data_IF_649852232614
#
_entry.id   IF_649852232614
#
_cell.length_a   1.000
_cell.length_b   1.000
_cell.length_c   1.000
_cell.angle_alpha   90.00
_cell.angle_beta   90.00
_cell.angle_gamma   90.00
#
_symmetry.space_group_name_H-M   'P 1'
#
loop_
_entity.id
_entity.type
_entity.pdbx_description
1 polymer ?
#
# COMPACT_ATOMS: atom_id res chain seq x y z
N UNK A 1 14.79 24.61 19.74
CA UNK A 1 16.00 23.00 19.52
C UNK A 1 15.88 22.26 19.01
N UNK A 2 15.54 21.89 17.39
CA UNK A 2 14.90 20.83 17.05
C UNK A 2 16.20 20.00 17.23
N UNK A 3 15.09 18.29 18.25
CA UNK A 3 15.94 17.38 18.37
C UNK A 3 16.18 16.32 17.14
N UNK A 4 17.76 16.20 16.95
CA UNK A 4 18.14 15.83 15.64
C UNK A 4 18.93 14.27 16.34
N UNK A 5 18.07 13.51 15.79
CA UNK A 5 19.44 11.99 16.19
C UNK A 5 20.17 11.44 15.14
N UNK A 6 21.74 11.37 15.40
CA UNK A 6 22.94 11.04 14.94
C UNK A 6 23.15 9.93 14.63
N UNK A 7 23.47 8.76 13.37
CA UNK A 7 23.67 7.75 13.93
C UNK A 7 24.81 8.04 12.56
N UNK A 8 26.31 7.25 13.22
CA UNK A 8 26.99 7.05 12.14
C UNK A 8 27.90 6.00 12.92
N UNK A 9 28.64 5.51 11.66
CA UNK A 9 29.68 4.34 11.87
C UNK A 9 28.91 2.58 12.68
N UNK A 10 27.63 2.72 12.04
CA UNK A 10 27.19 1.52 12.04
C UNK A 10 27.20 0.65 11.15
N UNK A 11 27.03 -0.40 11.75
CA UNK A 11 26.67 -2.16 10.48
C UNK A 11 25.03 -2.25 10.76
N UNK A 12 24.34 -1.98 9.86
CA UNK A 12 22.68 -2.15 9.59
C UNK A 12 22.37 -3.36 8.40
N UNK A 13 22.81 -4.30 9.26
CA UNK A 13 22.08 -6.07 9.10
C UNK A 13 21.59 -6.87 9.44
N UNK A 14 19.94 -6.50 9.67
CA UNK A 14 19.14 -8.06 10.75
C UNK A 14 18.37 -7.89 9.13
N UNK A 15 18.52 -9.38 9.30
CA UNK A 15 17.81 -10.11 8.36
C UNK A 15 15.98 -10.71 9.03
N UNK A 16 16.37 -10.24 10.50
CA UNK A 16 15.03 -11.17 11.11
C UNK A 16 14.49 -9.98 10.97
N UNK A 17 14.72 -8.11 10.98
CA UNK A 17 13.88 -7.61 11.36
C UNK A 17 13.25 -6.74 9.78
N UNK A 18 12.13 -6.57 9.27
CA UNK A 18 11.77 -5.83 8.31
C UNK A 18 11.98 -3.92 7.83
N UNK A 19 12.60 -3.68 8.96
CA UNK A 19 12.87 -2.24 9.15
C UNK A 19 14.10 -2.14 9.80
N UNK A 20 15.41 -1.58 9.73
CA UNK A 20 16.56 -1.76 10.43
C UNK A 20 16.80 -0.29 11.12
N UNK A 21 15.65 0.99 11.02
CA UNK A 21 15.97 2.58 11.13
C UNK A 21 14.52 2.67 11.14
N UNK A 22 13.50 3.70 12.08
CA UNK A 22 12.57 4.63 12.34
C UNK A 22 12.78 4.94 13.23
N UNK A 23 11.65 6.11 13.67
CA UNK A 23 10.84 6.74 14.37
C UNK A 23 9.61 6.45 14.64
N UNK A 24 9.13 6.16 15.35
CA UNK A 24 7.79 6.57 16.79
C UNK A 24 7.37 8.32 16.78
N UNK A 25 6.29 8.66 16.57
CA UNK A 25 5.48 9.97 16.88
C UNK A 25 5.79 10.46 18.69
N UNK A 26 5.73 9.67 19.25
CA UNK A 26 5.41 9.64 20.67
C UNK A 26 6.64 10.92 21.16
N UNK A 27 7.73 10.57 20.78
CA UNK A 27 8.91 11.05 21.63
C UNK A 27 10.25 11.15 20.09
N UNK A 28 10.52 12.99 20.22
CA UNK A 28 11.61 13.68 19.77
C UNK A 28 12.42 13.21 18.44
N UNK A 29 12.35 13.00 17.50
CA UNK A 29 13.03 12.99 16.12
C UNK A 29 12.54 13.74 15.34
N UNK A 30 12.47 14.44 14.75
CA UNK A 30 12.00 14.99 13.43
C UNK A 30 13.20 14.83 12.33
N UNK A 31 14.21 14.45 12.16
CA UNK A 31 15.54 14.47 11.46
C UNK A 31 16.10 13.57 11.93
N UNK A 32 16.37 11.96 11.24
CA UNK A 32 17.58 11.27 11.96
C UNK A 32 18.89 11.26 10.52
N UNK A 33 20.04 11.97 11.07
CA UNK A 33 21.00 11.99 10.18
C UNK A 33 21.94 10.48 10.53
N UNK A 34 21.78 9.72 9.60
CA UNK A 34 22.34 8.74 9.37
C UNK A 34 23.22 8.35 7.98
N UNK A 35 23.75 9.35 7.43
CA UNK A 35 24.44 9.35 6.27
C UNK A 35 25.51 8.21 6.62
N UNK A 36 26.11 7.83 7.17
CA UNK A 36 27.73 7.99 7.57
C UNK A 36 27.64 6.28 8.06
N UNK A 37 26.84 5.66 7.71
CA UNK A 37 26.77 4.20 8.10
C UNK A 37 27.23 3.28 6.96
N UNK A 38 27.27 1.98 7.21
CA UNK A 38 26.61 1.05 6.21
C UNK A 38 26.14 0.44 6.13
N UNK A 39 25.22 0.25 4.85
CA UNK A 39 24.15 -0.69 4.47
C UNK A 39 24.35 -1.91 4.13
N UNK A 40 25.44 -2.34 4.30
CA UNK A 40 25.39 -3.56 3.46
C UNK A 40 25.50 -4.11 1.89
N UNK A 41 25.14 -2.88 1.50
CA UNK A 41 25.59 -2.93 -0.07
C UNK A 41 25.82 -0.90 -0.41
N UNK A 42 26.41 -0.44 -1.24
CA UNK A 42 26.48 0.87 -2.38
C UNK A 42 25.14 0.66 -2.68
N UNK A 43 24.09 0.24 -2.96
CA UNK A 43 23.20 0.19 -3.88
C UNK A 43 21.96 0.09 -2.95
N UNK A 44 21.43 1.79 -2.89
CA UNK A 44 20.47 2.10 -2.36
C UNK A 44 19.04 1.40 -2.53
N UNK A 45 18.82 0.78 -3.78
CA UNK A 45 17.66 -0.24 -4.35
C UNK A 45 17.65 -1.48 -3.05
N UNK A 46 18.90 -1.72 -2.40
CA UNK A 46 19.22 -2.83 -1.54
C UNK A 46 18.76 -2.66 -0.78
N UNK A 47 19.01 -1.91 0.56
CA UNK A 47 18.49 -1.56 1.39
C UNK A 47 17.26 -0.30 1.80
N UNK A 48 17.25 0.43 0.86
CA UNK A 48 16.24 1.58 1.40
C UNK A 48 14.96 1.07 1.97
N UNK A 49 14.70 -0.16 1.69
CA UNK A 49 13.00 -0.84 2.30
C UNK A 49 13.17 -1.24 3.23
N UNK A 50 14.62 -1.21 3.95
CA UNK A 50 15.00 -1.38 5.55
C UNK A 50 14.69 -0.37 6.06
N UNK A 51 14.79 0.62 6.10
CA UNK A 51 14.39 2.22 6.43
C UNK A 51 13.05 2.76 6.31
N UNK A 52 12.33 2.91 7.43
CA UNK A 52 11.28 3.43 7.82
C UNK A 52 10.89 4.68 8.35
N UNK A 53 10.68 5.87 7.12
CA UNK A 53 10.51 6.71 6.91
C UNK A 53 9.50 7.45 6.73
N UNK A 54 9.39 8.72 6.82
CA UNK A 54 8.34 9.25 6.26
C UNK A 54 7.44 9.52 5.31
N UNK A 55 8.05 8.82 3.85
CA UNK A 55 7.48 7.86 3.11
C UNK A 55 6.60 6.69 3.13
N UNK A 56 6.52 6.30 4.51
CA UNK A 56 5.73 4.87 4.52
C UNK A 56 4.75 5.12 5.77
N UNK A 57 4.36 6.50 6.48
CA UNK A 57 3.59 7.02 7.18
C UNK A 57 3.43 8.74 7.53
N UNK A 58 2.34 9.32 7.66
CA UNK A 58 2.34 10.55 7.58
C UNK A 58 3.06 11.66 8.73
N UNK A 59 3.45 10.38 9.39
CA UNK A 59 3.92 10.67 11.11
C UNK A 59 5.70 10.51 11.35
N UNK A 60 6.62 9.89 10.04
CA UNK A 60 7.93 9.66 11.08
C UNK A 60 8.96 10.94 10.16
N UNK A 61 9.76 10.31 10.94
CA UNK A 61 11.12 11.26 11.05
C UNK A 61 11.86 11.12 9.27
N UNK A 62 12.13 12.32 8.99
CA UNK A 62 13.08 12.27 7.70
C UNK A 62 14.58 11.29 8.29
N UNK A 63 14.74 10.10 7.47
CA UNK A 63 16.16 9.88 7.38
C UNK A 63 16.69 9.95 6.41
N UNK A 64 18.53 10.69 6.54
CA UNK A 64 19.47 10.88 5.70
C UNK A 64 20.35 9.79 5.20
N UNK A 65 20.15 9.16 4.09
CA UNK A 65 21.84 8.19 3.78
C UNK A 65 22.34 9.18 2.87
N UNK A 66 23.86 8.55 3.33
CA UNK A 66 25.04 8.85 3.02
C UNK A 66 25.27 10.15 3.23
N UNK A 67 27.00 10.50 2.46
CA UNK A 67 27.56 9.43 2.39
C UNK A 67 27.78 8.20 3.01
N UNK A 68 27.92 7.13 2.25
CA UNK A 68 27.97 5.47 3.28
C UNK A 68 29.29 5.36 4.00
N UNK A 69 29.38 4.58 4.47
CA UNK A 69 30.62 3.53 5.00
C UNK A 69 30.39 2.52 4.19
N UNK A 70 31.87 2.12 3.43
CA UNK A 70 32.14 0.92 2.87
C UNK A 70 32.45 -0.03 3.45
N UNK A 71 33.12 0.24 4.91
CA UNK A 71 33.13 -1.16 5.79
C UNK A 71 32.85 -0.97 6.65
N UNK A 72 32.32 -2.24 7.38
CA UNK A 72 31.67 -2.10 8.90
C UNK A 72 33.15 -2.12 9.99
N UNK A 73 32.75 -1.50 11.01
CA UNK A 73 33.25 -1.54 11.97
C UNK A 73 35.09 -0.93 12.32
N UNK A 74 35.18 -0.21 11.36
CA UNK A 74 36.60 0.60 11.18
C UNK A 74 36.72 1.72 12.26
N UNK A 75 37.77 2.20 12.87
CA UNK A 75 38.45 3.29 13.40
C UNK A 75 38.44 4.49 12.22
N UNK A 76 38.31 4.32 11.12
CA UNK A 76 38.38 5.28 9.69
C UNK A 76 38.01 4.80 8.76
N UNK A 77 36.30 4.21 8.37
CA UNK A 77 35.68 3.55 7.34
C UNK A 77 36.23 4.30 6.18
N UNK A 78 36.24 3.87 5.29
CA UNK A 78 36.36 4.20 3.91
C UNK A 78 34.56 4.91 3.26
N UNK A 79 34.33 6.15 3.24
CA UNK A 79 33.47 6.93 2.97
C UNK A 79 33.54 7.27 1.76
N UNK A 80 32.23 6.67 0.90
CA UNK A 80 31.97 6.78 -0.28
C UNK A 80 30.68 7.37 -0.20
N UNK A 81 30.57 8.37 -1.65
CA UNK A 81 29.58 9.02 -1.88
C UNK A 81 28.47 7.98 -2.66
N UNK A 82 27.33 7.96 -2.55
CA UNK A 82 26.16 7.76 -3.50
C UNK A 82 26.07 8.96 -4.19
N UNK A 83 26.57 8.31 -5.26
CA UNK A 83 26.47 9.11 -6.86
C UNK A 83 25.26 8.46 -7.33
N UNK A 84 23.95 9.01 -7.27
CA UNK A 84 23.20 9.01 -8.11
C UNK A 84 21.60 8.49 -7.17
N UNK A 85 21.71 9.23 -6.04
CA UNK A 85 20.19 8.45 -5.42
C UNK A 85 19.42 9.76 -4.69
N UNK A 86 18.96 10.22 -5.10
CA UNK A 86 17.63 10.92 -4.85
C UNK A 86 16.63 10.14 -5.43
N UNK A 87 15.37 9.89 -4.59
CA UNK A 87 14.85 8.94 -5.06
C UNK A 87 14.11 10.30 -6.45
N UNK A 88 14.59 9.59 -7.58
CA UNK A 88 14.41 10.11 -8.87
C UNK A 88 12.70 10.14 -8.70
N UNK A 89 12.54 11.45 -8.52
CA UNK A 89 10.58 11.61 -8.61
C UNK A 89 10.13 11.30 -10.33
N UNK A 90 10.82 11.32 -11.11
CA UNK A 90 10.64 10.55 -12.57
C UNK A 90 12.12 10.41 -13.01
N UNK A 91 11.98 9.10 -13.66
CA UNK A 91 13.02 8.63 -14.71
C UNK A 91 12.69 9.01 -15.90
N UNK A 92 14.12 9.43 -16.54
CA UNK A 92 13.73 9.15 -18.17
C UNK A 92 13.17 8.22 -18.77
N UNK A 93 13.57 7.20 -18.54
CA UNK A 93 13.49 5.84 -19.09
C UNK A 93 12.26 5.28 -18.84
N UNK A 94 11.23 6.32 -18.13
CA UNK A 94 9.99 5.79 -17.61
C UNK A 94 8.93 7.39 -17.16
N UNK A 95 8.72 8.18 -17.98
CA UNK A 95 8.09 9.63 -17.57
C UNK A 95 6.72 9.61 -17.56
N UNK A 96 5.92 8.38 -17.53
CA UNK A 96 5.25 8.41 -16.46
C UNK A 96 5.22 7.53 -15.50
N UNK A 97 5.87 7.08 -15.30
CA UNK A 97 5.92 6.48 -13.39
C UNK A 97 7.01 7.52 -12.25
N UNK A 98 5.82 7.87 -11.70
CA UNK A 98 6.36 8.77 -10.61
C UNK A 98 6.27 7.95 -8.84
N UNK A 99 7.14 8.94 -8.24
CA UNK A 99 7.82 8.29 -7.10
C UNK A 99 8.79 9.02 -6.02
N UNK A 100 9.23 9.37 -5.00
CA UNK A 100 10.08 10.18 -4.67
C UNK A 100 9.60 11.41 -4.76
N UNK A 101 11.10 12.08 -3.74
CA UNK A 101 10.89 13.31 -3.65
C UNK A 101 11.52 14.56 -4.66
N UNK A 102 10.42 15.51 -4.58
CA UNK A 102 10.72 16.75 -5.67
C UNK A 102 11.65 17.94 -5.37
N UNK A 103 12.57 17.45 -4.90
CA UNK A 103 13.66 19.28 -4.48
C UNK A 103 14.12 20.19 -5.35
N UNK A 104 13.36 20.19 -6.40
CA UNK A 104 13.45 21.34 -7.37
C UNK A 104 11.81 21.41 -8.07
N UNK A 105 12.36 22.07 -9.07
CA UNK A 105 10.66 22.94 -9.51
C UNK A 105 10.83 21.69 -10.91
N UNK A 106 9.74 21.00 -10.80
CA UNK A 106 9.33 20.41 -11.87
C UNK A 106 7.91 20.12 -12.89
N UNK A 107 7.66 19.80 -14.17
CA UNK A 107 6.44 19.94 -14.76
C UNK A 107 6.11 19.10 -15.46
N UNK A 108 4.41 18.55 -14.90
CA UNK A 108 3.88 17.28 -15.53
C UNK A 108 2.55 17.94 -16.32
N UNK A 109 3.45 18.00 -18.00
CA UNK A 109 2.70 17.93 -19.19
C UNK A 109 3.18 17.14 -20.15
N UNK A 110 1.45 16.45 -19.99
CA UNK A 110 1.52 15.80 -21.56
C UNK A 110 1.95 15.16 -22.37
N UNK A 111 2.98 14.03 -22.86
CA UNK A 111 3.35 13.92 -24.03
C UNK A 111 3.11 14.24 -25.06
N UNK A 112 4.14 15.15 -25.90
CA UNK A 112 3.94 15.81 -27.04
C UNK A 112 3.32 15.55 -28.22
N UNK A 113 1.38 15.46 -28.39
CA UNK A 113 0.77 14.79 -29.00
C UNK A 113 0.48 15.43 -30.65
N UNK A 114 0.87 14.79 -31.60
CA UNK A 114 1.46 15.17 -33.08
C UNK A 114 2.25 15.54 -33.62
N UNK A 115 2.07 15.58 -35.07
CA UNK A 115 3.29 15.35 -36.02
C UNK A 115 4.40 16.29 -35.56
N UNK A 116 5.56 17.05 -35.45
CA UNK A 116 6.37 17.45 -35.51
C UNK A 116 6.33 18.67 -36.51
N UNK A 117 5.65 18.43 -37.48
CA UNK A 117 5.20 19.43 -38.67
C UNK A 117 4.15 20.47 -37.97
N UNK A 118 2.95 20.07 -37.16
CA UNK A 118 1.94 20.92 -37.31
C UNK A 118 2.32 22.34 -36.06
N UNK A 119 1.83 23.36 -36.96
CA UNK A 119 2.03 24.47 -35.77
C UNK A 119 0.88 24.65 -34.81
N UNK A 120 0.22 24.20 -34.86
CA UNK A 120 -1.40 23.82 -33.75
C UNK A 120 -0.94 22.76 -32.90
N UNK A 121 -1.21 23.67 -31.71
CA UNK A 121 -0.56 23.13 -30.35
C UNK A 121 -1.85 21.82 -29.94
N UNK A 122 -2.49 21.47 -29.67
CA UNK A 122 -3.55 20.76 -29.68
C UNK A 122 -3.20 19.67 -27.83
N UNK A 123 -3.83 19.51 -27.09
CA UNK A 123 -3.92 19.16 -25.55
C UNK A 123 -4.31 17.02 -26.24
N UNK A 124 -3.40 16.67 -25.70
CA UNK A 124 -3.78 15.40 -26.12
C UNK A 124 -5.02 14.87 -25.85
N UNK A 125 -5.77 14.21 -26.18
CA UNK A 125 -7.32 13.54 -26.21
C UNK A 125 -7.27 13.22 -24.38
N UNK A 126 -8.22 12.85 -23.84
CA UNK A 126 -8.55 12.80 -22.30
C UNK A 126 -8.16 11.90 -22.22
N UNK A 127 -8.05 10.89 -22.63
CA UNK A 127 -8.09 9.38 -21.91
C UNK A 127 -6.64 8.95 -23.14
N UNK A 128 -5.75 9.95 -23.72
CA UNK A 128 -4.47 9.52 -23.67
C UNK A 128 -3.55 8.69 -22.88
N UNK A 129 -2.63 8.24 -22.92
CA UNK A 129 -2.07 7.27 -21.95
C UNK A 129 -1.17 8.42 -21.65
N UNK A 130 -0.57 9.22 -22.87
CA UNK A 130 0.18 10.06 -22.17
C UNK A 130 -0.04 11.22 -21.77
N UNK A 131 -1.11 11.62 -20.85
CA UNK A 131 -1.80 12.50 -19.70
C UNK A 131 -1.90 11.23 -18.56
N UNK A 132 -1.86 9.97 -18.63
CA UNK A 132 -2.11 9.27 -17.31
C UNK A 132 -0.56 8.84 -16.78
N UNK A 133 0.03 9.48 -15.16
CA UNK A 133 0.87 9.15 -14.41
C UNK A 133 0.79 7.95 -13.49
N UNK A 134 1.40 6.95 -13.19
CA UNK A 134 1.13 5.89 -12.08
C UNK A 134 2.22 6.28 -11.47
N UNK A 135 1.45 6.59 -10.01
CA UNK A 135 2.65 7.30 -8.94
C UNK A 135 2.36 5.59 -8.07
N UNK A 136 3.92 5.47 -8.27
CA UNK A 136 4.29 3.57 -7.39
C UNK A 136 4.52 4.06 -5.83
N UNK A 137 4.91 5.23 -5.72
CA UNK A 137 5.71 5.92 -4.35
C UNK A 137 5.36 7.24 -3.86
N UNK A 138 5.17 7.44 -2.66
CA UNK A 138 4.83 8.93 -1.97
C UNK A 138 6.08 10.12 -2.58
N UNK A 139 4.59 11.08 -3.42
CA UNK A 139 5.22 11.51 -3.87
C UNK A 139 5.64 13.30 -2.83
N UNK A 140 6.40 13.62 -2.54
CA UNK A 140 7.33 14.47 -1.50
C UNK A 140 7.34 15.62 -1.86
N UNK A 141 7.03 17.10 -1.95
CA UNK A 141 7.11 18.55 -2.91
C UNK A 141 7.95 19.21 -1.20
N UNK A 142 9.33 19.26 -1.14
CA UNK A 142 9.98 19.95 -0.38
C UNK A 142 9.54 21.29 -0.29
N UNK A 143 10.20 21.93 0.75
CA UNK A 143 9.54 23.72 0.99
C UNK A 143 10.85 24.29 -0.04
N UNK A 144 10.17 24.93 -0.88
CA UNK A 144 11.05 25.81 -1.91
C UNK A 144 10.75 24.88 -3.41
N UNK A 145 10.16 23.80 -3.63
CA UNK A 145 10.20 23.41 -4.87
C UNK A 145 9.05 23.50 -5.04
N UNK A 146 8.51 23.37 -6.34
CA UNK A 146 7.31 23.55 -7.12
C UNK A 146 6.89 22.44 -8.11
N UNK A 147 6.09 21.33 -8.22
CA UNK A 147 5.39 20.65 -8.59
C UNK A 147 4.21 21.61 -9.58
N UNK A 148 4.35 21.87 -10.72
CA UNK A 148 3.59 22.29 -12.18
C UNK A 148 2.67 21.36 -12.51
N UNK A 149 1.68 20.58 -12.65
CA UNK A 149 0.61 19.71 -13.29
C UNK A 149 -0.83 20.44 -14.60
N UNK A 150 -0.37 19.69 -15.69
CA UNK A 150 -0.92 20.58 -16.65
C UNK A 150 -2.27 19.87 -16.53
N UNK A 151 -3.68 20.77 -16.84
CA UNK A 151 -4.74 20.45 -17.16
C UNK A 151 -5.39 19.10 -18.20
N UNK A 152 -5.93 18.10 -17.43
CA UNK A 152 -6.43 17.07 -18.13
C UNK A 152 -4.92 15.78 -17.97
N UNK A 153 -4.37 15.95 -16.72
CA UNK A 153 -3.60 15.46 -16.06
C UNK A 153 -4.25 14.03 -15.03
N UNK A 154 -3.80 12.47 -15.23
CA UNK A 154 -4.91 11.62 -14.24
C UNK A 154 -3.29 11.02 -13.76
N UNK A 155 -3.12 11.36 -12.20
CA UNK A 155 -2.42 10.70 -11.44
C UNK A 155 -2.90 9.51 -10.65
N UNK A 156 -2.66 8.47 -11.05
CA UNK A 156 -2.74 7.28 -10.52
C UNK A 156 -2.33 6.93 -9.10
N UNK A 157 -2.64 7.11 -7.70
CA UNK A 157 -1.89 6.10 -6.60
C UNK A 157 -1.82 4.97 -6.33
N UNK A 158 -1.24 3.99 -6.44
CA UNK A 158 -0.74 2.64 -5.83
C UNK A 158 -1.23 2.58 -4.38
N UNK A 159 -1.79 1.40 -4.05
CA UNK A 159 -2.78 1.41 -2.39
C UNK A 159 -1.63 1.92 -1.34
N UNK A 160 -1.85 2.70 -0.51
CA UNK A 160 -1.01 3.21 0.51
C UNK A 160 -0.31 4.44 0.09
N UNK A 161 -0.08 4.86 -1.10
CA UNK A 161 0.81 5.77 -1.59
C UNK A 161 -0.05 6.98 -1.73
N UNK A 162 0.66 7.80 -0.80
CA UNK A 162 -0.03 9.46 -1.08
C UNK A 162 0.88 10.79 -1.16
N UNK A 163 0.72 12.00 -1.14
CA UNK A 163 1.26 12.96 -2.04
C UNK A 163 1.46 14.08 -0.67
N UNK A 164 2.52 14.23 -0.33
CA UNK A 164 2.71 15.49 0.65
C UNK A 164 3.28 16.90 -0.33
N UNK A 165 2.63 17.65 0.24
CA UNK A 165 3.21 19.26 -0.51
C UNK A 165 3.64 20.16 1.00
N UNK A 166 4.73 20.24 0.92
CA UNK A 166 5.09 21.50 1.97
C UNK A 166 5.86 22.59 1.21
N UNK A 167 6.09 22.36 -0.33
CA UNK A 167 6.46 23.28 -1.26
C UNK A 167 5.13 23.93 -2.29
N UNK A 168 5.24 23.87 -3.36
CA UNK A 168 4.10 24.39 -4.09
C UNK A 168 3.93 23.50 -5.11
N UNK A 169 2.16 23.77 -5.19
CA UNK A 169 1.52 22.68 -6.21
C UNK A 169 0.31 23.44 -7.40
N UNK A 170 1.00 23.92 -8.53
CA UNK A 170 0.19 24.23 -9.02
C UNK A 170 -0.30 23.72 -10.52
N UNK A 171 -1.55 24.39 -10.79
CA UNK A 171 -2.41 24.12 -12.14
C UNK A 171 -1.47 24.93 -12.86
N UNK A 172 -1.16 24.10 -14.65
CA UNK A 172 -0.98 25.27 -15.41
C UNK A 172 -2.21 25.99 -16.11
N UNK A 173 -2.24 26.89 -16.65
CA UNK A 173 -3.68 27.11 -17.60
C UNK A 173 -3.39 27.17 -19.05
N UNK A 174 -2.31 26.70 -19.39
CA UNK A 174 -1.69 26.57 -21.28
C UNK A 174 -2.66 25.94 -21.81
N UNK A 175 -3.33 24.86 -21.18
CA UNK A 175 -4.37 24.08 -22.36
C UNK A 175 -5.50 24.37 -21.64
N UNK A 176 -6.15 25.28 -20.91
CA UNK A 176 -7.94 25.32 -20.82
C UNK A 176 -7.84 25.59 -19.48
N UNK A 177 -8.82 26.31 -18.97
CA UNK A 177 -9.11 26.26 -17.42
C UNK A 177 -10.12 25.36 -17.50
N UNK A 178 -10.89 24.56 -18.51
CA UNK A 178 -11.78 23.69 -18.76
C UNK A 178 -11.79 22.05 -17.84
N UNK A 179 -10.05 21.77 -18.07
CA UNK A 179 -9.68 20.89 -18.01
C UNK A 179 -9.01 20.80 -16.31
N UNK A 180 -9.78 19.39 -15.50
CA UNK A 180 -9.58 19.27 -14.18
C UNK A 180 -7.76 18.51 -14.24
N UNK A 181 -7.25 18.70 -13.50
CA UNK A 181 -6.38 17.82 -12.47
C UNK A 181 -6.93 16.48 -11.83
N UNK A 182 -6.83 15.31 -11.68
CA UNK A 182 -7.44 14.19 -11.77
C UNK A 182 -6.35 13.32 -10.40
N UNK A 183 -6.40 13.25 -9.20
CA UNK A 183 -5.82 12.56 -8.17
C UNK A 183 -6.82 11.33 -8.30
N UNK A 184 -6.53 9.69 -8.37
CA UNK A 184 -7.03 8.99 -7.99
C UNK A 184 -6.47 7.35 -7.60
N UNK A 185 -7.34 6.96 -7.11
CA UNK A 185 -5.82 5.66 -6.78
C UNK A 185 -6.22 4.75 -7.95
N UNK A 186 -5.43 3.88 -8.70
CA UNK A 186 -5.38 2.97 -8.87
C UNK A 186 -6.79 1.92 -8.64
N UNK A 187 -7.03 0.95 -9.91
CA UNK A 187 -8.16 0.66 -9.44
C UNK A 187 -7.63 -0.55 -8.71
N UNK A 188 -8.15 -0.87 -7.29
CA UNK A 188 -7.50 -1.54 -6.64
C UNK A 188 -8.28 -2.99 -6.99
N UNK A 189 -7.50 -3.74 -7.57
CA UNK A 189 -8.48 -5.33 -7.63
C UNK A 189 -7.44 -6.26 -6.19
N UNK A 190 -8.52 -5.98 -6.01
CA UNK A 190 -7.98 -7.69 -4.33
C UNK A 190 -8.14 -8.29 -4.72
N UNK A 191 -7.18 -9.28 -4.53
CA UNK A 191 -6.34 -10.41 -5.17
C UNK A 191 -7.73 -11.26 -4.22
N UNK A 192 -8.61 -12.14 -5.22
CA UNK A 192 -9.39 -12.96 -4.88
C UNK A 192 -8.93 -14.34 -4.01
N UNK A 193 -8.59 -14.75 -3.28
CA UNK A 193 -8.66 -15.51 -2.34
C UNK A 193 -9.08 -16.99 -2.53
N UNK A 194 -8.32 -17.64 -3.24
CA UNK A 194 -9.26 -19.17 -3.93
C UNK A 194 -9.57 -19.81 -2.61
N UNK A 195 -9.17 -19.65 -1.73
CA UNK A 195 -9.65 -20.89 -0.20
C UNK A 195 -10.77 -20.07 0.35
N UNK A 196 -11.37 -18.89 0.05
CA UNK A 196 -12.56 -18.45 0.57
C UNK A 196 -13.64 -18.22 -0.76
N UNK A 197 -15.08 -18.16 -0.55
CA UNK A 197 -15.78 -18.40 -0.89
C UNK A 197 -17.04 -17.82 -0.68
N UNK A 198 -18.02 -17.41 -1.71
CA UNK A 198 -19.70 -17.48 -1.06
C UNK A 198 -20.31 -18.24 -1.95
N UNK A 199 -20.98 -19.10 -1.67
CA UNK A 199 -22.23 -20.16 -2.08
C UNK A 199 -23.47 -19.87 -1.44
N UNK A 200 -24.02 -19.56 -2.79
CA UNK A 200 -25.79 -19.69 -2.97
C UNK A 200 -26.94 -20.65 -2.48
N UNK A 201 -27.65 -20.61 -2.72
CA UNK A 201 -29.03 -21.66 -2.16
C UNK A 201 -28.86 -23.30 -3.14
N UNK A 202 -28.42 -23.10 -4.37
CA UNK A 202 -28.47 -23.41 -5.78
C UNK A 202 -26.97 -23.90 -5.54
N UNK A 203 -26.22 -23.94 -5.09
CA UNK A 203 -24.69 -23.97 -5.26
C UNK A 203 -24.01 -23.13 -5.82
N UNK A 204 -24.03 -22.06 -6.84
CA UNK A 204 -23.37 -20.98 -7.31
C UNK A 204 -22.12 -20.70 -6.55
N UNK A 205 -21.34 -20.21 -7.13
CA UNK A 205 -19.77 -19.77 -6.06
C UNK A 205 -19.45 -18.55 -7.03
N UNK A 206 -20.28 -18.07 -8.02
CA UNK A 206 -20.31 -16.50 -9.09
C UNK A 206 -21.79 -16.23 -8.39
N UNK A 207 -21.41 -15.54 -7.22
CA UNK A 207 -22.80 -14.63 -6.30
C UNK A 207 -21.55 -13.99 -5.60
N UNK A 208 -22.38 -12.42 -5.10
CA UNK A 208 -21.95 -11.05 -4.10
C UNK A 208 -22.38 -11.39 -3.00
N UNK A 209 -23.31 -12.69 -2.64
CA UNK A 209 -24.23 -13.17 -1.77
C UNK A 209 -24.23 -14.57 -1.08
N UNK A 210 -23.81 -15.12 -0.38
CA UNK A 210 -23.91 -16.67 -0.12
C UNK A 210 -23.63 -16.75 1.07
N UNK A 211 -23.86 -18.21 1.26
CA UNK A 211 -22.89 -19.32 2.79
C UNK A 211 -21.51 -18.75 2.47
N UNK A 212 -20.95 -18.57 3.53
CA UNK A 212 -19.46 -18.09 2.91
C UNK A 212 -18.48 -19.58 4.02
N UNK A 213 -17.67 -20.24 3.00
CA UNK A 213 -17.11 -21.68 2.73
C UNK A 213 -15.75 -20.99 2.98
N UNK A 214 -14.71 -22.01 3.55
CA UNK A 214 -13.28 -21.49 3.57
C UNK A 214 -12.84 -22.52 3.34
N UNK A 215 -11.40 -22.92 2.66
CA UNK A 215 -10.60 -24.10 2.70
C UNK A 215 -9.27 -24.39 3.53
N UNK A 216 -9.48 -24.88 4.78
CA UNK A 216 -8.42 -24.66 5.51
C UNK A 216 -7.87 -26.24 5.82
N UNK A 217 -6.67 -26.44 5.91
CA UNK A 217 -6.36 -27.80 6.16
C UNK A 217 -6.40 -28.80 5.16
N UNK A 218 -6.96 -28.75 3.73
CA UNK A 218 -6.90 -29.24 2.61
C UNK A 218 -8.72 -29.44 2.79
N UNK A 219 -9.72 -29.09 3.33
CA UNK A 219 -10.61 -29.43 3.33
C UNK A 219 -11.57 -28.14 3.46
N UNK A 220 -12.58 -28.19 2.30
CA UNK A 220 -13.46 -26.97 2.38
C UNK A 220 -14.52 -27.22 3.49
N UNK A 221 -15.08 -26.12 4.08
CA UNK A 221 -16.13 -26.24 5.00
C UNK A 221 -16.61 -24.64 5.14
N UNK A 222 -17.49 -24.79 6.45
CA UNK A 222 -18.48 -23.68 6.61
C UNK A 222 -18.27 -23.12 8.08
N UNK A 223 -17.80 -21.53 7.85
CA UNK A 223 -17.65 -21.01 9.71
C UNK A 223 -18.90 -20.84 10.65
N UNK A 224 -18.79 -20.56 11.70
CA UNK A 224 -19.83 -20.48 12.73
C UNK A 224 -19.93 -19.20 13.14
N UNK A 225 -21.43 -18.56 13.48
CA UNK A 225 -21.58 -17.33 13.58
C UNK A 225 -21.00 -16.61 14.55
N UNK A 226 -20.92 -17.47 15.80
CA UNK A 226 -20.81 -16.84 16.77
C UNK A 226 -20.02 -15.84 17.52
N UNK A 227 -18.92 -15.88 16.88
CA UNK A 227 -17.82 -14.78 17.65
C UNK A 227 -17.76 -13.80 16.07
N UNK A 228 -18.32 -14.01 14.97
CA UNK A 228 -18.80 -13.11 13.60
C UNK A 228 -18.79 -11.22 14.29
N UNK A 229 -18.13 -10.96 13.59
CA UNK A 229 -17.93 -9.75 13.93
C UNK A 229 -17.48 -8.36 12.53
N UNK A 230 -18.01 -7.30 12.52
CA UNK A 230 -17.18 -5.64 11.73
C UNK A 230 -16.56 -6.56 10.77
N UNK A 231 -14.91 -6.36 11.59
CA UNK A 231 -13.99 -6.61 11.43
C UNK A 231 -13.57 -8.24 10.09
N UNK A 232 -14.18 -9.40 10.36
CA UNK A 232 -14.06 -10.15 10.27
C UNK A 232 -15.23 -10.38 8.53
N UNK A 233 -16.14 -9.65 8.79
CA UNK A 233 -16.99 -9.08 6.94
C UNK A 233 -15.71 -8.78 6.57
N UNK A 234 -15.45 -7.74 6.94
CA UNK A 234 -14.61 -6.91 5.85
C UNK A 234 -13.58 -7.44 5.68
N UNK A 235 -12.81 -8.21 6.17
CA UNK A 235 -11.55 -9.18 6.33
C UNK A 235 -12.30 -10.43 4.93
N UNK A 236 -13.56 -11.15 5.08
CA UNK A 236 -13.60 -11.86 4.12
C UNK A 236 -14.25 -11.88 2.66
N UNK A 237 -14.72 -10.10 2.96
CA UNK A 237 -15.10 -9.35 1.42
C UNK A 237 -13.73 -9.07 0.93
N UNK A 238 -12.77 -8.30 1.41
CA UNK A 238 -11.75 -8.27 1.21
C UNK A 238 -10.99 -9.31 0.47
N UNK A 239 -11.05 -10.32 1.05
CA UNK A 239 -10.43 -11.57 0.45
C UNK A 239 -11.25 -12.35 -0.87
N UNK A 240 -12.24 -11.85 -0.79
CA UNK A 240 -13.15 -12.33 -1.96
C UNK A 240 -13.23 -11.28 -3.37
N UNK A 241 -12.39 -10.21 -3.07
CA UNK A 241 -12.39 -9.12 -4.06
C UNK A 241 -13.45 -8.21 -4.06
N UNK A 242 -14.49 -8.20 -2.79
CA UNK A 242 -15.42 -7.58 -2.60
C UNK A 242 -15.44 -6.56 -1.59
N UNK A 243 -16.18 -5.56 -1.54
CA UNK A 243 -16.34 -3.82 -0.76
C UNK A 243 -17.63 -4.29 0.41
N UNK A 244 -17.10 -4.51 1.56
CA UNK A 244 -18.12 -4.50 2.72
C UNK A 244 -18.84 -3.26 2.71
N UNK A 245 -20.36 -3.59 2.98
CA UNK A 245 -21.20 -2.11 3.48
C UNK A 245 -21.94 -2.13 4.39
N UNK A 246 -21.28 -1.34 5.30
CA UNK A 246 -21.71 -1.33 7.26
C UNK A 246 -22.81 -1.37 7.66
N UNK A 247 -23.29 -1.21 6.53
CA UNK A 247 -25.34 -0.95 6.70
C UNK A 247 -25.73 -1.63 7.10
N UNK A 248 -25.45 -3.11 5.99
CA UNK A 248 -26.01 -4.71 6.17
C UNK A 248 -25.44 -5.58 7.13
N UNK A 249 -24.21 -5.08 8.27
CA UNK A 249 -23.68 -5.69 8.97
C UNK A 249 -24.91 -6.59 10.00
N UNK A 250 -26.30 -6.49 9.52
CA UNK A 250 -27.32 -7.63 10.27
C UNK A 250 -27.61 -8.78 9.26
N UNK A 251 -27.35 -8.95 8.22
CA UNK A 251 -27.75 -9.93 7.22
C UNK A 251 -26.57 -11.03 7.11
N UNK A 252 -25.46 -10.63 7.23
CA UNK A 252 -24.52 -11.30 7.51
C UNK A 252 -23.87 -12.37 8.24
N UNK A 253 -24.85 -12.50 8.71
CA UNK A 253 -24.48 -13.77 10.35
C UNK A 253 -25.26 -14.95 9.97
N UNK A 254 -26.39 -15.05 9.45
CA UNK A 254 -26.80 -16.75 9.24
C UNK A 254 -27.42 -16.50 8.13
N UNK A 255 -26.51 -17.54 7.34
CA UNK A 255 -27.50 -17.72 5.85
C UNK A 255 -28.63 -18.80 6.38
N UNK A 256 -29.57 -18.57 5.18
CA UNK A 256 -30.36 -19.79 5.43
C UNK A 256 -30.31 -20.82 5.21
N UNK A 257 -29.68 -21.28 4.27
CA UNK A 257 -29.12 -22.86 3.85
C UNK A 257 -27.82 -23.11 4.96
N UNK A 258 -27.34 -24.18 5.75
CA UNK A 258 -26.27 -24.53 6.15
C UNK A 258 -25.40 -25.25 5.19
N UNK A 259 -26.20 -25.60 3.95
CA UNK A 259 -25.01 -26.55 2.51
C UNK A 259 -25.15 -27.86 3.73
N UNK A 260 -24.01 -28.49 2.63
CA UNK A 260 -23.80 -30.30 3.00
C UNK A 260 -22.01 -29.73 3.47
N UNK A 261 -21.51 -28.75 3.03
CA UNK A 261 -19.86 -28.89 4.12
C UNK A 261 -20.22 -28.61 5.58
N UNK A 262 -18.95 -29.79 6.19
CA UNK A 262 -19.09 -29.79 7.71
C UNK A 262 -18.24 -28.01 7.97
N UNK A 263 -18.91 -27.80 9.66
CA UNK A 263 -18.58 -26.60 9.71
C UNK A 263 -17.02 -26.66 10.18
N UNK A 264 -15.88 -25.73 10.09
CA UNK A 264 -14.22 -26.60 10.17
C UNK A 264 -13.90 -25.35 10.80
N UNK A 265 -14.69 -23.91 11.06
CA UNK A 265 -14.36 -23.07 11.90
C UNK A 265 -15.19 -22.09 12.63
N UNK A 266 -14.43 -21.96 14.08
CA UNK A 266 -15.19 -21.35 14.87
C UNK A 266 -14.82 -20.32 15.56
N UNK A 267 -14.87 -19.90 16.69
CA UNK A 267 -14.30 -18.66 17.50
C UNK A 267 -12.79 -18.45 17.33
N UNK A 268 -12.93 -17.30 15.88
CA UNK A 268 -12.43 -16.92 15.13
C UNK A 268 -11.18 -15.66 16.23
N UNK A 269 -9.90 -15.32 16.25
CA UNK A 269 -9.62 -14.63 17.03
C UNK A 269 -8.38 -14.20 16.00
N UNK A 270 -8.65 -12.84 15.48
CA UNK A 270 -7.22 -12.17 14.83
C UNK A 270 -6.79 -11.05 15.60
N UNK A 271 -4.88 -11.25 15.32
CA UNK A 271 -4.62 -10.14 15.39
C UNK A 271 -4.70 -8.81 15.20
N UNK A 272 -4.18 -7.69 15.12
CA UNK A 272 -4.20 -6.54 14.65
C UNK A 272 -4.03 -6.52 13.30
N UNK A 273 -2.86 -7.31 13.43
CA UNK A 273 -1.96 -7.26 11.34
C UNK A 273 -2.77 -8.04 10.59
N UNK A 274 -3.24 -9.33 11.21
CA UNK A 274 -3.78 -10.13 10.39
C UNK A 274 -4.76 -9.97 9.68
N UNK A 275 -4.77 -9.98 8.16
CA UNK A 275 -5.26 -9.93 6.77
C UNK A 275 -5.73 -10.24 6.20
N UNK A 276 -5.79 -12.36 7.01
CA UNK A 276 -5.96 -13.60 6.21
C UNK A 276 -7.07 -14.20 7.03
N UNK A 277 -8.43 -14.26 6.89
CA UNK A 277 -9.55 -15.06 7.76
C UNK A 277 -8.76 -16.16 7.71
N UNK A 278 -8.24 -16.87 7.09
CA UNK A 278 -8.10 -18.51 7.28
C UNK A 278 -6.55 -18.91 8.20
N UNK A 279 -5.93 -17.96 8.58
CA UNK A 279 -4.64 -17.62 8.86
C UNK A 279 -5.30 -17.22 10.82
N UNK A 280 -6.06 -16.60 10.97
CA UNK A 280 -6.65 -16.09 12.16
C UNK A 280 -6.71 -17.31 13.10
N UNK A 281 -6.25 -17.35 14.34
CA UNK A 281 -6.20 -18.30 15.13
C UNK A 281 -8.03 -18.59 15.17
N UNK A 282 -8.16 -19.89 15.51
CA UNK A 282 -9.91 -20.60 15.26
C UNK A 282 -9.38 -21.81 15.93
N UNK A 283 -11.00 -22.22 16.11
CA UNK A 283 -11.05 -23.35 16.90
C UNK A 283 -11.37 -24.30 15.63
N UNK A 284 -11.00 -25.73 15.38
CA UNK A 284 -11.25 -25.85 14.15
C UNK A 284 -11.91 -27.95 14.90
N UNK A 285 -12.29 -28.75 13.69
CA UNK A 285 -13.40 -29.80 14.05
C UNK A 285 -12.92 -30.59 14.98
N UNK A 286 -11.35 -30.82 15.38
CA UNK A 286 -11.07 -31.78 16.47
C UNK A 286 -11.26 -31.07 18.18
N UNK A 287 -11.70 -29.69 17.88
CA UNK A 287 -12.22 -29.02 19.39
C UNK A 287 -13.06 -28.18 19.18
N UNK A 288 -13.97 -28.92 19.63
CA UNK A 288 -15.47 -27.99 19.97
C UNK A 288 -16.56 -27.75 18.94
N UNK A 289 -16.26 -27.52 17.70
CA UNK A 289 -17.09 -26.87 17.04
C UNK A 289 -18.81 -27.23 16.87
N UNK A 290 -18.69 -28.54 16.92
CA UNK A 290 -19.69 -29.26 17.09
C UNK A 290 -20.59 -29.60 18.88
N UNK A 291 -19.71 -29.35 19.31
CA UNK A 291 -20.27 -28.81 20.90
C UNK A 291 -20.67 -27.12 20.78
N UNK A 292 -20.36 -26.32 20.30
CA UNK A 292 -20.37 -24.58 20.68
C UNK A 292 -21.13 -24.18 19.66
N UNK A 293 -21.59 -24.85 18.15
CA UNK A 293 -22.53 -23.64 17.21
C UNK A 293 -23.17 -25.23 16.55
N UNK A 294 -24.44 -24.73 16.47
CA UNK A 294 -25.12 -25.50 15.37
C UNK A 294 -25.20 -25.36 14.10
N UNK A 295 -25.63 -26.79 13.69
CA UNK A 295 -24.87 -27.03 12.06
C UNK A 295 -25.73 -25.76 11.33
N UNK A 296 -26.89 -25.22 11.77
CA UNK A 296 -27.20 -24.10 11.33
C UNK A 296 -26.65 -22.78 11.44
N UNK A 297 -26.11 -22.40 12.03
CA UNK A 297 -25.38 -21.37 12.69
C UNK A 297 -24.24 -20.23 11.47
N UNK A 298 -24.73 -21.13 10.26
CA UNK A 298 -23.78 -20.87 9.47
C UNK A 298 -23.18 -19.45 8.94
N UNK A 299 -22.01 -18.57 8.46
CA UNK A 299 -22.43 -17.37 8.51
C UNK A 299 -22.38 -17.47 7.07
N UNK A 300 -23.44 -16.56 6.63
CA UNK A 300 -23.29 -15.89 4.78
C UNK A 300 -22.95 -14.54 4.51
N UNK A 301 -23.07 -14.10 3.77
CA UNK A 301 -22.90 -12.45 3.29
C UNK A 301 -24.32 -12.02 2.06
#
# INVERSE_FOLDING_TARGET
>A
MLYNVIIRRNCFKNPQAAYEIGTELTEHAKRIDAKENNWGSPVPAQFMSKIFDQFNRYSLAVIEVGPYAAVCNQRNPHITYLQEFFREFRKDSQPFVLGGTIYENHDLIPGRWGSATSRIRTSAPENSPHCRYTVTDDLHVVPGAKLTIAPGSVLEFHDGVGMLVQGELSRTEFFGPEKKVIFTSKPFVLAKNKNVRLVDDDGSDDVTEGRLEVFVDGTWGTVCNRTWSAKLAQMACNQLGLVSDPEFFENWRIFRSKGDLPMIMDNIRCEENEVDLIKCRHDGVSHNVAAGCRDTEVVGE
#
